data_IF_926828896440
#
_entry.id   IF_926828896440
#
_cell.length_a   1.000
_cell.length_b   1.000
_cell.length_c   1.000
_cell.angle_alpha   90.00
_cell.angle_beta   90.00
_cell.angle_gamma   90.00
#
_symmetry.space_group_name_H-M   'P 1'
#
loop_
_entity.id
_entity.type
_entity.pdbx_description
1 polymer ?
#
# COMPACT_ATOMS: atom_id res chain seq x y z
N UNK A 1 -6.21 -3.00 -18.52
CA UNK A 1 -5.64 -3.63 -18.16
C UNK A 1 -6.63 -4.64 -17.93
N UNK A 2 -6.20 -6.03 -17.92
CA UNK A 2 -7.25 -7.58 -17.61
C UNK A 2 -7.76 -8.16 -16.51
N UNK A 3 -6.75 -7.80 -15.59
CA UNK A 3 -6.56 -8.12 -14.26
C UNK A 3 -5.65 -6.96 -13.77
N UNK A 4 -6.59 -6.74 -12.12
CA UNK A 4 -5.86 -5.95 -11.46
C UNK A 4 -6.05 -6.83 -9.77
N UNK A 5 -5.19 -6.54 -9.40
CA UNK A 5 -5.20 -7.28 -8.16
C UNK A 5 -4.65 -6.59 -6.60
N UNK A 6 -4.86 -6.69 -5.82
CA UNK A 6 -4.57 -5.94 -4.04
C UNK A 6 -5.38 -7.08 -2.98
N UNK A 7 -3.67 -7.57 -2.49
CA UNK A 7 -4.00 -7.76 -0.49
C UNK A 7 -4.55 -6.62 -0.08
N UNK A 8 -5.54 -7.02 0.64
CA UNK A 8 -6.07 -6.15 1.42
C UNK A 8 -5.71 -5.23 2.55
N UNK A 9 -4.57 -6.02 3.23
CA UNK A 9 -3.73 -5.35 4.35
C UNK A 9 -2.97 -4.17 3.98
N UNK A 10 -2.95 -3.46 2.81
CA UNK A 10 -1.90 -2.79 2.49
C UNK A 10 -3.25 -1.05 2.71
N UNK A 11 -4.18 -0.86 2.01
CA UNK A 11 -4.89 0.19 1.73
C UNK A 11 -6.69 0.05 2.14
N UNK A 12 -6.92 -1.35 2.00
CA UNK A 12 -8.86 -1.56 1.69
C UNK A 12 -8.96 -2.57 2.54
N UNK A 13 -8.09 -3.18 3.88
CA UNK A 13 -8.98 -3.52 5.18
C UNK A 13 -7.46 -4.34 5.70
N UNK A 14 -8.02 -5.41 6.41
CA UNK A 14 -7.14 -6.65 6.67
C UNK A 14 -6.06 -7.67 6.02
N UNK A 15 -5.05 -8.64 6.81
CA UNK A 15 -4.17 -9.42 5.75
C UNK A 15 -5.26 -10.34 6.04
N UNK A 16 -5.28 -11.34 4.98
CA UNK A 16 -5.82 -12.61 4.82
C UNK A 16 -7.22 -12.72 3.35
N UNK A 17 -7.45 -11.52 3.25
CA UNK A 17 -8.34 -11.20 1.68
C UNK A 17 -7.39 -10.61 0.75
N UNK A 18 -7.57 -11.01 -0.69
CA UNK A 18 -7.46 -10.62 -1.90
C UNK A 18 -8.75 -10.01 -3.15
N UNK A 19 -8.41 -8.61 -2.89
CA UNK A 19 -9.22 -8.05 -4.59
C UNK A 19 -8.73 -8.44 -5.09
N UNK A 20 -9.82 -8.99 -6.42
CA UNK A 20 -9.16 -9.26 -7.84
C UNK A 20 -10.25 -8.67 -8.46
N UNK A 21 -9.94 -7.80 -9.26
CA UNK A 21 -10.73 -7.33 -10.55
C UNK A 21 -10.37 -7.90 -11.86
N UNK A 22 -11.09 -9.08 -12.73
CA UNK A 22 -10.93 -9.42 -13.71
C UNK A 22 -11.89 -8.91 -14.71
N UNK A 23 -10.96 -8.88 -15.78
CA UNK A 23 -12.50 -8.35 -17.31
C UNK A 23 -12.88 -9.94 -18.10
N UNK A 24 -14.32 -9.83 -18.19
CA UNK A 24 -14.88 -11.15 -18.65
C UNK A 24 -14.58 -11.63 -19.66
N UNK A 25 -13.62 -11.25 -20.71
CA UNK A 25 -13.15 -11.33 -21.78
C UNK A 25 -12.22 -12.45 -21.65
N UNK A 26 -11.45 -12.39 -20.32
CA UNK A 26 -10.30 -13.28 -20.44
C UNK A 26 -10.77 -14.58 -18.93
N UNK A 27 -11.60 -14.75 -18.85
CA UNK A 27 -12.55 -15.54 -18.14
C UNK A 27 -12.70 -17.19 -19.35
N UNK A 28 -12.66 -18.42 -18.53
CA UNK A 28 -12.58 -19.48 -19.35
C UNK A 28 -10.73 -20.09 -19.61
N UNK A 29 -9.76 -18.93 -19.34
CA UNK A 29 -8.52 -19.01 -19.96
C UNK A 29 -8.00 -19.71 -19.17
N UNK A 30 -8.28 -20.71 -17.96
CA UNK A 30 -7.45 -21.17 -16.68
C UNK A 30 -6.53 -22.37 -17.42
N UNK A 31 -5.03 -22.72 -17.38
CA UNK A 31 -4.63 -23.73 -17.82
C UNK A 31 -5.40 -24.84 -16.94
N UNK A 32 -5.11 -25.92 -17.28
CA UNK A 32 -5.84 -27.47 -16.72
C UNK A 32 -5.32 -27.53 -15.34
N UNK A 33 -3.69 -27.38 -15.19
CA UNK A 33 -3.62 -27.57 -14.17
C UNK A 33 -3.88 -26.50 -12.78
N UNK A 34 -4.31 -25.15 -13.25
CA UNK A 34 -4.56 -24.32 -12.59
C UNK A 34 -5.50 -24.86 -11.30
N UNK A 35 -4.88 -24.66 -9.98
CA UNK A 35 -6.06 -25.01 -8.84
C UNK A 35 -7.42 -24.39 -8.81
N UNK A 36 -8.45 -24.67 -8.52
CA UNK A 36 -9.93 -24.59 -8.56
C UNK A 36 -10.10 -22.98 -7.88
N UNK A 37 -9.48 -23.18 -6.52
CA UNK A 37 -8.91 -21.25 -5.75
C UNK A 37 -8.41 -20.34 -6.46
N UNK A 38 -7.87 -20.40 -7.80
CA UNK A 38 -6.50 -19.44 -8.29
C UNK A 38 -7.99 -19.52 -9.60
N UNK A 39 -8.69 -20.33 -10.18
CA UNK A 39 -9.66 -20.42 -11.23
C UNK A 39 -10.54 -19.10 -11.49
N UNK A 40 -10.43 -17.87 -11.76
CA UNK A 40 -11.13 -16.80 -11.90
C UNK A 40 -12.57 -17.08 -12.33
N UNK A 41 -12.59 -18.02 -13.67
CA UNK A 41 -14.06 -18.55 -13.99
C UNK A 41 -14.49 -18.72 -13.00
N UNK A 42 -14.43 -19.80 -12.14
CA UNK A 42 -15.35 -20.53 -10.80
C UNK A 42 -15.54 -20.08 -9.80
N UNK A 43 -14.50 -18.88 -9.52
CA UNK A 43 -14.30 -17.79 -8.57
C UNK A 43 -15.82 -16.68 -9.09
N UNK A 44 -15.35 -16.07 -10.17
CA UNK A 44 -16.63 -15.73 -10.83
C UNK A 44 -18.15 -16.08 -10.88
N UNK A 45 -18.18 -17.12 -11.06
CA UNK A 45 -19.67 -17.96 -11.38
C UNK A 45 -19.88 -18.56 -9.79
N UNK A 46 -18.96 -18.86 -8.77
CA UNK A 46 -19.65 -18.95 -7.45
C UNK A 46 -19.59 -17.47 -6.73
N UNK A 47 -19.96 -16.41 -7.40
CA UNK A 47 -19.78 -15.13 -6.37
C UNK A 47 -18.58 -15.07 -5.76
N UNK A 48 -17.42 -15.72 -5.42
CA UNK A 48 -16.55 -15.73 -4.50
C UNK A 48 -16.90 -16.91 -3.63
N UNK A 49 -17.53 -17.60 -3.83
CA UNK A 49 -18.42 -18.47 -2.51
C UNK A 49 -18.20 -20.10 -2.54
N UNK A 50 -17.09 -20.25 -3.44
CA UNK A 50 -16.74 -21.51 -3.88
C UNK A 50 -16.59 -22.48 -2.52
N UNK A 51 -15.40 -21.89 -1.66
CA UNK A 51 -15.47 -22.55 -0.39
C UNK A 51 -15.71 -21.33 0.27
N UNK A 52 -15.57 -21.41 1.58
CA UNK A 52 -15.54 -20.28 2.90
C UNK A 52 -14.87 -19.67 3.09
N UNK A 53 -15.43 -18.24 2.79
CA UNK A 53 -14.36 -17.23 2.37
C UNK A 53 -13.98 -16.41 3.47
N UNK A 54 -12.63 -15.44 3.42
CA UNK A 54 -12.58 -14.75 5.27
C UNK A 54 -13.36 -13.94 5.57
N UNK A 55 -14.72 -14.16 5.72
CA UNK A 55 -16.45 -13.34 6.23
C UNK A 55 -15.68 -12.09 6.88
N UNK A 56 -14.89 -12.03 8.04
CA UNK A 56 -14.63 -10.79 8.73
C UNK A 56 -13.69 -10.33 8.25
N UNK A 57 -12.94 -10.70 7.05
CA UNK A 57 -11.97 -9.82 6.66
C UNK A 57 -12.80 -8.98 5.18
N UNK A 58 -13.74 -9.51 4.52
CA UNK A 58 -14.71 -9.17 3.72
C UNK A 58 -15.48 -8.14 4.49
N UNK A 59 -16.52 -8.59 5.63
CA UNK A 59 -16.92 -6.95 6.34
C UNK A 59 -15.78 -5.86 6.68
N UNK A 60 -14.57 -6.04 6.79
CA UNK A 60 -14.03 -5.09 7.31
C UNK A 60 -13.68 -4.36 6.27
N UNK A 61 -13.40 -4.58 4.87
CA UNK A 61 -12.96 -4.24 4.06
C UNK A 61 -14.29 -3.60 3.01
N UNK A 62 -15.80 -4.27 3.50
CA UNK A 62 -16.86 -3.06 3.30
C UNK A 62 -16.97 -1.41 4.23
N UNK A 63 -16.40 -1.90 5.50
CA UNK A 63 -16.61 -0.78 6.15
C UNK A 63 -15.53 0.44 5.94
N UNK A 64 -14.42 -0.25 5.58
CA UNK A 64 -13.47 0.52 4.89
C UNK A 64 -13.77 1.36 3.47
N UNK A 65 -14.34 0.60 2.20
CA UNK A 65 -14.78 1.21 1.80
C UNK A 65 -15.77 2.37 1.49
N UNK A 66 -16.96 1.65 2.47
CA UNK A 66 -18.06 3.00 2.91
C UNK A 66 -17.27 4.70 3.94
N UNK A 67 -15.87 4.38 4.39
CA UNK A 67 -15.26 5.17 5.05
C UNK A 67 -14.34 6.08 3.38
N UNK A 68 -14.12 5.35 2.64
CA UNK A 68 -13.55 6.00 1.57
C UNK A 68 -14.75 6.19 0.61
N UNK A 69 -15.74 6.22 1.07
CA UNK A 69 -17.00 6.75 -0.12
C UNK A 69 -17.72 8.48 0.84
N UNK A 70 -17.24 8.39 2.38
CA UNK A 70 -17.76 9.04 2.98
C UNK A 70 -16.57 10.58 3.09
N UNK A 71 -15.11 10.46 2.46
CA UNK A 71 -14.28 10.81 2.50
C UNK A 71 -14.01 11.69 0.74
N UNK A 72 -14.92 11.30 0.12
CA UNK A 72 -14.46 11.74 -1.29
C UNK A 72 -14.03 11.06 -2.49
N UNK A 73 -14.35 9.28 -1.72
CA UNK A 73 -13.90 8.14 -2.74
C UNK A 73 -12.73 8.19 -3.19
N UNK A 74 -12.46 8.02 -4.27
CA UNK A 74 -10.86 7.45 -4.86
C UNK A 74 -10.50 9.00 -5.57
N UNK A 75 -11.11 9.53 -5.54
CA UNK A 75 -10.27 11.15 -5.91
C UNK A 75 -10.17 11.95 -4.43
N UNK A 76 -10.39 12.14 -3.40
CA UNK A 76 -10.53 12.37 -1.91
C UNK A 76 -9.26 11.59 -1.78
N UNK A 77 -9.10 10.29 -1.73
CA UNK A 77 -8.05 9.83 -1.43
C UNK A 77 -7.11 9.72 -2.25
N UNK A 78 -7.17 10.39 -3.43
CA UNK A 78 -6.32 10.47 -3.81
C UNK A 78 -5.78 12.35 -3.79
N UNK A 79 -6.30 12.83 -3.13
CA UNK A 79 -6.26 14.59 -3.01
C UNK A 79 -5.51 14.31 -1.32
N UNK A 80 -6.05 13.03 -0.36
CA UNK A 80 -5.19 13.11 0.74
C UNK A 80 -4.02 12.51 0.91
N UNK A 81 -3.50 11.43 -0.16
CA UNK A 81 -2.45 10.92 -0.17
C UNK A 81 -1.43 12.15 -1.23
N UNK A 82 -1.98 13.18 -2.10
CA UNK A 82 -0.71 14.16 -2.69
C UNK A 82 -0.42 14.92 -1.87
N UNK A 83 -1.34 15.21 -0.51
CA UNK A 83 -1.39 16.55 0.38
C UNK A 83 -0.08 16.23 1.28
N UNK A 84 -0.59 14.57 1.61
CA UNK A 84 0.08 14.14 3.08
C UNK A 84 1.79 13.80 2.08
N UNK A 85 2.13 13.38 1.12
CA UNK A 85 3.37 13.45 0.31
C UNK A 85 4.01 14.32 0.20
N UNK A 86 3.31 15.19 -0.03
CA UNK A 86 3.89 16.58 -0.60
C UNK A 86 4.59 17.70 0.37
N UNK A 87 3.64 16.96 1.97
CA UNK A 87 4.08 17.57 3.13
C UNK A 87 5.30 17.02 2.90
N UNK A 88 6.12 15.28 3.05
CA UNK A 88 7.09 14.80 3.61
C UNK A 88 8.19 15.06 2.61
N UNK A 89 8.23 15.42 0.92
CA UNK A 89 8.60 15.79 0.16
C UNK A 89 9.29 16.99 0.16
N UNK A 90 8.13 17.79 0.47
CA UNK A 90 8.81 19.24 0.70
C UNK A 90 9.77 19.22 1.78
N UNK A 91 9.62 18.83 2.66
CA UNK A 91 11.08 18.69 3.96
C UNK A 91 12.23 17.71 3.60
N UNK A 92 11.91 17.03 2.53
CA UNK A 92 13.00 16.24 1.71
C UNK A 92 13.93 17.55 0.81
N UNK A 93 13.19 18.01 -0.13
CA UNK A 93 13.89 18.78 -1.09
C UNK A 93 14.54 19.59 -0.38
N UNK A 94 13.43 20.52 0.78
CA UNK A 94 13.90 21.29 1.40
C UNK A 94 15.43 21.48 2.77
N UNK A 95 15.84 20.19 2.34
CA UNK A 95 16.74 19.82 4.05
C UNK A 95 18.26 20.41 3.45
N UNK A 96 18.50 20.61 1.87
CA UNK A 96 19.97 20.83 1.77
C UNK A 96 20.95 20.12 1.81
N UNK A 97 20.17 18.53 1.55
CA UNK A 97 20.72 17.34 1.05
C UNK A 97 20.98 16.75 2.68
N UNK A 98 20.33 17.10 3.84
CA UNK A 98 20.27 16.46 4.98
C UNK A 98 19.16 14.95 4.99
N UNK A 99 18.11 15.46 4.43
CA UNK A 99 17.82 13.93 3.62
C UNK A 99 17.47 13.82 2.30
N UNK A 100 17.79 12.75 1.96
CA UNK A 100 17.96 12.41 0.43
C UNK A 100 16.50 11.35 -0.08
N UNK A 101 15.82 11.37 -0.95
CA UNK A 101 14.67 10.32 -1.87
C UNK A 101 15.59 9.99 -2.80
N UNK A 102 15.89 8.70 -2.93
CA UNK A 102 16.97 8.01 -3.94
C UNK A 102 16.20 7.62 -5.24
N UNK A 103 14.64 8.14 -4.78
CA UNK A 103 14.00 7.65 -6.18
C UNK A 103 13.89 9.12 -6.74
N UNK A 104 13.74 9.45 -8.43
CA UNK A 104 13.79 10.62 -8.99
C UNK A 104 12.41 11.21 -9.11
N UNK A 105 12.52 12.37 -9.00
CA UNK A 105 10.94 12.77 -8.45
C UNK A 105 10.06 13.05 -9.27
N UNK A 106 10.07 12.53 -10.41
CA UNK A 106 8.77 12.65 -11.41
C UNK A 106 7.98 10.81 -11.29
N UNK A 107 8.49 9.69 -10.42
CA UNK A 107 8.41 8.53 -10.43
C UNK A 107 7.90 8.14 -8.71
N UNK A 108 8.23 9.64 -7.87
CA UNK A 108 8.35 9.82 -6.14
C UNK A 108 6.49 9.30 -6.13
N UNK A 109 6.65 7.74 -5.29
CA UNK A 109 5.73 7.45 -4.93
C UNK A 109 4.61 8.39 -4.13
N UNK A 110 3.35 8.40 -3.62
CA UNK A 110 2.53 9.04 -2.52
C UNK A 110 2.02 7.84 -1.45
N UNK A 111 2.65 6.89 -1.73
CA UNK A 111 2.34 6.06 -0.62
C UNK A 111 3.45 5.37 0.14
N UNK A 112 4.40 5.29 -0.12
CA UNK A 112 5.86 4.63 0.26
C UNK A 112 6.78 6.07 0.25
N UNK A 113 7.83 6.38 1.16
CA UNK A 113 8.30 7.74 0.69
C UNK A 113 9.85 6.88 1.16
N UNK A 114 10.60 6.50 0.82
CA UNK A 114 12.23 5.70 0.83
C UNK A 114 12.78 7.46 1.12
N UNK A 115 14.15 7.03 1.99
CA UNK A 115 14.63 8.92 1.83
C UNK A 115 15.83 7.98 2.99
N UNK A 116 17.13 8.48 2.88
CA UNK A 116 18.54 7.85 3.51
C UNK A 116 18.98 9.47 4.08
N UNK A 117 19.65 9.53 5.42
CA UNK A 117 20.28 10.89 5.90
C UNK A 117 21.83 11.03 5.54
N UNK A 118 22.03 12.09 4.87
CA UNK A 118 23.64 12.51 4.69
C UNK A 118 24.19 11.35 3.77
N UNK A 119 23.15 10.89 2.83
CA UNK A 119 23.77 9.91 2.08
C UNK A 119 23.54 8.43 1.98
N UNK A 120 23.08 8.51 3.33
CA UNK A 120 23.68 7.01 3.87
C UNK A 120 24.30 6.69 5.20
N UNK A 121 24.76 7.55 6.07
CA UNK A 121 24.92 7.49 7.27
C UNK A 121 24.15 6.77 8.57
N UNK A 122 24.41 5.19 8.55
CA UNK A 122 23.69 4.84 9.33
C UNK A 122 23.48 4.47 11.22
N UNK A 123 24.68 5.78 11.27
CA UNK A 123 24.47 5.92 12.97
C UNK A 123 23.47 6.98 12.91
N UNK A 124 23.26 8.22 11.77
CA UNK A 124 22.63 8.95 12.34
C UNK A 124 21.39 8.26 11.55
N UNK A 125 20.93 7.22 10.95
CA UNK A 125 19.23 6.95 10.51
C UNK A 125 19.11 5.75 11.96
N UNK A 126 20.24 5.48 12.29
CA UNK A 126 20.11 4.73 13.70
C UNK A 126 19.08 5.95 14.90
N UNK A 127 20.11 6.69 14.80
CA UNK A 127 19.35 8.14 16.09
C UNK A 127 18.51 8.41 15.27
N UNK A 128 17.97 8.62 14.10
CA UNK A 128 16.66 9.27 13.34
C UNK A 128 15.37 7.93 13.94
N UNK A 129 15.75 7.04 13.67
CA UNK A 129 14.87 5.55 14.07
C UNK A 129 14.55 5.65 15.48
N UNK A 130 15.46 5.80 16.68
CA UNK A 130 15.30 5.66 17.96
C UNK A 130 14.31 7.36 18.19
N UNK A 131 15.08 7.91 17.89
CA UNK A 131 14.19 9.45 18.07
C UNK A 131 12.84 9.48 17.65
N UNK A 132 12.25 8.38 16.62
CA UNK A 132 11.30 8.59 16.15
C UNK A 132 10.56 7.58 16.82
N UNK A 133 10.68 6.75 17.46
CA UNK A 133 10.23 5.72 18.20
C UNK A 133 9.93 6.05 20.01
N UNK A 134 10.48 7.29 20.45
CA UNK A 134 10.18 7.85 21.59
C UNK A 134 9.38 8.95 21.15
N UNK A 135 9.06 9.35 20.08
CA UNK A 135 7.77 9.92 19.46
C UNK A 135 6.93 9.03 19.14
N UNK A 136 6.53 7.77 19.55
CA UNK A 136 5.72 7.06 19.16
C UNK A 136 4.97 6.90 17.20
N UNK A 137 6.36 7.24 16.46
CA UNK A 137 6.56 6.94 14.92
C UNK A 137 6.87 5.89 14.83
N UNK A 138 6.07 4.48 14.73
CA UNK A 138 6.70 3.36 14.83
C UNK A 138 7.03 3.08 13.36
N UNK A 139 7.43 1.91 12.61
CA UNK A 139 7.83 0.83 11.30
C UNK A 139 8.38 2.35 10.23
N UNK A 140 8.78 2.99 10.84
CA UNK A 140 9.93 3.89 9.86
C UNK A 140 11.20 3.00 9.24
N UNK A 141 11.41 2.17 9.80
CA UNK A 141 12.78 1.30 9.41
C UNK A 141 12.37 0.63 7.81
N UNK A 142 13.30 1.00 7.22
CA UNK A 142 13.15 0.46 5.65
C UNK A 142 13.19 -1.27 5.51
N UNK A 143 12.68 -1.35 4.37
CA UNK A 143 12.81 -3.24 3.87
C UNK A 143 14.69 -3.53 3.91
N UNK A 144 14.53 -5.12 4.47
CA UNK A 144 16.49 -5.21 4.64
C UNK A 144 17.26 -5.19 3.69
N UNK A 145 16.42 -5.46 2.47
CA UNK A 145 17.13 -5.51 0.89
C UNK A 145 17.28 -3.97 0.75
N UNK A 146 16.47 -2.73 0.80
CA UNK A 146 16.98 -1.91 0.95
C UNK A 146 17.24 -0.54 2.38
N UNK A 147 18.52 -0.46 2.79
CA UNK A 147 18.39 0.38 3.77
C UNK A 147 18.12 1.57 3.48
N UNK A 148 17.22 2.14 4.13
CA UNK A 148 16.70 3.48 4.23
C UNK A 148 16.05 3.71 5.32
N UNK A 149 15.55 4.76 5.60
CA UNK A 149 13.69 4.90 6.21
C UNK A 149 12.93 4.94 4.98
N UNK A 150 11.99 4.16 5.66
CA UNK A 150 10.72 4.60 4.70
C UNK A 150 9.35 5.43 5.25
N UNK A 151 8.66 6.21 4.86
CA UNK A 151 7.37 6.69 5.85
C UNK A 151 6.43 5.81 4.77
N UNK A 152 5.25 5.12 5.20
CA UNK A 152 3.98 4.70 4.75
C UNK A 152 3.01 5.53 4.62
N UNK A 153 2.11 5.98 3.56
CA UNK A 153 1.12 7.28 4.16
C UNK A 153 0.26 5.81 3.48
N UNK A 154 -0.89 5.70 4.33
CA UNK A 154 -1.92 5.08 4.28
C UNK A 154 -3.07 5.63 4.71
N UNK A 155 -4.08 4.81 4.47
CA UNK A 155 -5.45 5.61 4.92
C UNK A 155 -5.26 5.11 5.89
N UNK A 156 -5.60 5.84 7.65
CA UNK A 156 -5.51 5.22 8.61
C UNK A 156 -7.01 5.24 8.85
N UNK A 157 -7.55 3.75 9.09
CA UNK A 157 -8.99 4.41 10.13
C UNK A 157 -7.98 4.31 11.43
#
# INVERSE_FOLDING_TARGET
FAVIFAGAQKNIGPAGVTLVIVRNDILGRAMNVCPTVLNFSIMANDNSLHNTPPVFQIYVMGLVFEWIKQNGGVEGMQNSARNKSNKIYNVIDGSEGFYVCPVKSDVRSKMNIPFRIENGDEELEKKFLLGATARSMLQLKGHRSVENVIIKIKSQL
#
